data_IF_353823999331
#
_entry.id   IF_353823999331
#
_cell.length_a   1.000
_cell.length_b   1.000
_cell.length_c   1.000
_cell.angle_alpha   90.00
_cell.angle_beta   90.00
_cell.angle_gamma   90.00
#
_symmetry.space_group_name_H-M   'P 1'
#
loop_
_entity.id
_entity.type
_entity.pdbx_description
1 polymer ?
#
# COMPACT_ATOMS: atom_id res chain seq x y z
N UNK A 1 6.39 3.04 24.29
CA UNK A 1 5.81 3.73 23.51
C UNK A 1 4.35 3.64 24.55
N UNK A 2 4.19 4.36 24.86
CA UNK A 2 2.14 4.48 25.10
C UNK A 2 1.06 4.97 23.99
N UNK A 3 -0.08 4.76 24.53
CA UNK A 3 -1.43 5.06 23.25
C UNK A 3 -1.14 6.66 22.94
N UNK A 4 -1.07 7.19 24.22
CA UNK A 4 -1.41 8.65 23.91
C UNK A 4 0.57 9.37 23.33
N UNK A 5 1.24 8.70 23.59
CA UNK A 5 2.65 9.40 22.76
C UNK A 5 2.34 8.55 21.23
N UNK A 6 1.60 7.65 21.05
CA UNK A 6 1.80 7.02 19.67
C UNK A 6 0.76 8.57 18.99
N UNK A 7 -0.58 8.46 19.58
CA UNK A 7 -1.40 9.97 19.06
C UNK A 7 -0.85 10.65 19.13
N UNK A 8 0.27 11.08 19.84
CA UNK A 8 0.33 12.52 19.47
C UNK A 8 1.43 12.78 18.36
N UNK A 9 2.85 11.50 18.38
CA UNK A 9 3.72 11.12 16.96
C UNK A 9 2.48 11.06 15.56
N UNK A 10 1.38 11.06 15.37
CA UNK A 10 0.76 10.50 14.40
C UNK A 10 -0.43 11.87 14.15
N UNK A 11 -0.53 12.86 15.15
CA UNK A 11 -1.20 13.63 14.78
C UNK A 11 -2.41 13.88 15.25
N UNK A 12 -2.90 12.74 15.88
CA UNK A 12 -4.31 12.83 16.75
C UNK A 12 -3.94 13.31 17.77
N UNK A 13 -5.66 14.20 17.87
CA UNK A 13 -5.74 14.89 19.35
C UNK A 13 -6.34 13.78 20.30
N UNK A 14 -6.46 12.43 20.20
CA UNK A 14 -7.06 11.85 21.76
C UNK A 14 -6.30 10.19 21.26
N UNK A 15 -6.21 9.34 22.41
CA UNK A 15 -5.67 8.20 22.00
C UNK A 15 -6.77 7.33 21.81
N UNK A 16 -8.34 8.02 22.36
CA UNK A 16 -9.31 7.02 21.90
C UNK A 16 -9.32 6.22 20.60
N UNK A 17 -8.81 6.80 19.33
CA UNK A 17 -8.94 6.16 18.32
C UNK A 17 -7.89 4.79 18.03
N UNK A 18 -6.58 4.85 19.00
CA UNK A 18 -5.59 3.62 19.13
C UNK A 18 -5.90 2.38 20.03
N UNK A 19 -6.96 3.02 21.09
CA UNK A 19 -7.90 2.16 22.18
C UNK A 19 -8.57 1.16 21.46
N UNK A 20 -9.16 1.94 20.82
CA UNK A 20 -10.45 1.79 20.05
C UNK A 20 -9.92 0.63 18.98
N UNK A 21 -8.73 0.64 18.09
CA UNK A 21 -8.06 -0.18 17.23
C UNK A 21 -7.46 -1.39 17.70
N UNK A 22 -6.72 -0.93 18.85
CA UNK A 22 -5.74 -2.19 19.97
C UNK A 22 -7.55 -3.01 20.23
N UNK A 23 -8.13 -2.74 20.91
CA UNK A 23 -9.09 -3.67 21.11
C UNK A 23 -10.19 -4.33 20.02
N UNK A 24 -9.56 -4.47 18.42
CA UNK A 24 -10.29 -4.47 17.68
C UNK A 24 -11.87 -4.41 17.29
N UNK A 25 -12.37 -3.05 17.83
CA UNK A 25 -13.25 -2.44 17.66
C UNK A 25 -13.54 -1.47 16.29
N UNK A 26 -12.39 -1.42 15.81
CA UNK A 26 -12.57 -0.47 14.61
C UNK A 26 -11.08 -0.74 13.98
N UNK A 27 -11.43 -1.11 12.54
CA UNK A 27 -10.30 -0.77 11.60
C UNK A 27 -9.67 0.09 11.24
N UNK A 28 -8.12 0.42 11.39
CA UNK A 28 -7.04 1.65 11.06
C UNK A 28 -7.49 2.04 9.56
N UNK A 29 -7.25 3.02 8.85
CA UNK A 29 -7.28 3.47 7.59
C UNK A 29 -5.79 2.92 7.15
N UNK A 30 -5.73 2.64 5.78
CA UNK A 30 -4.34 2.61 4.84
C UNK A 30 -3.42 3.78 5.37
N UNK A 31 -3.38 5.05 5.69
CA UNK A 31 -3.20 6.57 6.00
C UNK A 31 -2.64 5.99 7.25
N UNK A 32 -3.12 5.86 8.56
CA UNK A 32 -2.71 5.54 9.75
C UNK A 32 -1.87 4.52 10.32
N UNK A 33 -2.15 3.14 9.07
CA UNK A 33 -1.20 2.13 9.21
C UNK A 33 0.20 2.91 8.91
N UNK A 34 0.31 3.30 7.51
CA UNK A 34 1.26 3.68 7.39
C UNK A 34 2.32 5.16 8.19
N UNK A 35 1.03 5.86 8.97
CA UNK A 35 1.87 6.86 9.74
C UNK A 35 2.68 5.92 10.89
N UNK A 36 1.72 5.06 11.46
CA UNK A 36 2.17 3.84 12.61
C UNK A 36 3.25 3.24 12.34
N UNK A 37 3.79 2.67 10.90
CA UNK A 37 4.69 2.26 10.60
C UNK A 37 6.17 2.81 10.60
N UNK A 38 5.71 4.50 10.17
CA UNK A 38 6.75 5.52 10.16
C UNK A 38 7.37 5.83 11.96
N UNK A 39 6.42 6.09 12.86
CA UNK A 39 6.58 6.17 13.57
C UNK A 39 7.14 4.83 14.73
N UNK A 40 7.19 4.10 14.21
CA UNK A 40 7.80 2.40 14.27
C UNK A 40 9.00 2.27 14.00
N UNK A 41 9.40 3.10 12.51
CA UNK A 41 10.48 2.52 11.56
C UNK A 41 10.62 1.13 11.32
N UNK A 42 9.25 0.26 11.34
CA UNK A 42 9.06 -0.91 10.68
C UNK A 42 8.49 -0.65 9.20
N UNK A 43 8.84 -2.05 8.52
CA UNK A 43 7.65 -1.84 7.19
C UNK A 43 6.16 -2.22 7.34
N UNK A 44 6.02 -1.83 6.37
CA UNK A 44 4.41 -1.81 6.50
C UNK A 44 3.29 -2.98 6.68
N UNK A 45 4.96 -3.87 5.83
CA UNK A 45 4.05 -5.46 5.41
C UNK A 45 3.76 -6.25 7.27
N UNK A 46 4.94 -5.74 8.18
CA UNK A 46 4.78 -6.10 9.13
C UNK A 46 3.15 -5.91 10.13
N UNK A 47 2.97 -5.15 9.18
CA UNK A 47 1.43 -4.70 10.19
C UNK A 47 0.40 -5.16 9.40
N UNK A 48 -0.27 -5.00 7.92
CA UNK A 48 -0.33 -5.91 7.35
C UNK A 48 -0.89 -6.97 6.64
N UNK A 49 -0.04 -7.60 6.60
CA UNK A 49 0.30 -9.16 6.19
C UNK A 49 0.62 -10.09 7.32
N UNK A 50 -0.73 -11.06 7.83
CA UNK A 50 -0.57 -11.90 9.28
C UNK A 50 0.84 -12.98 8.58
N UNK A 51 0.84 -13.21 7.41
CA UNK A 51 1.64 -14.59 6.61
C UNK A 51 2.73 -14.19 6.49
N UNK A 52 3.76 -13.40 7.40
CA UNK A 52 5.32 -13.22 6.83
C UNK A 52 6.24 -14.28 6.49
N UNK A 53 5.71 -14.78 5.29
CA UNK A 53 6.64 -15.35 4.45
C UNK A 53 8.04 -14.79 4.28
N UNK A 54 9.23 -15.36 5.33
CA UNK A 54 10.20 -14.47 5.71
C UNK A 54 11.07 -13.92 4.59
N UNK A 55 11.04 -14.22 3.22
CA UNK A 55 11.76 -14.39 2.17
C UNK A 55 11.83 -13.05 1.69
N UNK A 56 10.64 -12.53 1.78
CA UNK A 56 10.86 -11.17 1.33
C UNK A 56 12.00 -9.93 1.65
N UNK A 57 12.05 -10.00 3.34
CA UNK A 57 12.45 -9.29 3.91
C UNK A 57 14.11 -9.31 3.80
N UNK A 58 14.65 -9.57 3.22
CA UNK A 58 16.11 -8.98 2.74
C UNK A 58 16.19 -8.26 1.77
N UNK A 59 15.35 -8.36 0.68
CA UNK A 59 15.24 -7.37 -0.19
C UNK A 59 14.94 -5.75 -0.23
N UNK A 60 14.72 -5.59 1.24
CA UNK A 60 13.79 -4.01 1.18
C UNK A 60 14.96 -3.47 2.62
N UNK A 61 16.19 -3.77 2.77
CA UNK A 61 16.98 -3.57 3.39
C UNK A 61 16.81 -1.24 3.33
N UNK A 62 16.40 -0.96 4.75
CA UNK A 62 16.75 0.25 4.72
C UNK A 62 17.46 1.23 4.06
N UNK A 63 16.70 2.06 2.60
CA UNK A 63 17.37 3.08 2.31
C UNK A 63 16.76 4.53 2.37
N UNK A 64 17.11 5.42 3.01
CA UNK A 64 16.49 6.73 3.64
C UNK A 64 16.54 7.58 1.83
N UNK A 65 16.05 7.04 0.89
CA UNK A 65 15.61 7.67 -0.53
C UNK A 65 14.62 8.94 0.00
N UNK A 66 15.11 9.96 -0.99
CA UNK A 66 13.89 11.25 -0.55
C UNK A 66 12.91 10.35 -1.08
N UNK A 67 11.79 11.10 0.34
CA UNK A 67 10.10 10.84 -0.02
C UNK A 67 10.10 11.61 -0.96
N UNK A 68 9.48 11.11 -2.63
CA UNK A 68 9.24 11.83 -3.19
C UNK A 68 7.34 12.27 -2.83
N UNK A 69 6.89 13.20 -3.20
CA UNK A 69 5.91 14.00 -2.17
C UNK A 69 5.05 13.66 -3.13
N UNK A 70 4.94 12.73 -3.84
CA UNK A 70 3.59 11.64 -4.47
C UNK A 70 2.72 11.72 -3.66
N UNK A 71 1.27 12.01 -3.39
CA UNK A 71 -0.21 11.44 -3.28
C UNK A 71 0.24 9.63 -3.61
N UNK A 72 -0.55 9.52 -2.00
CA UNK A 72 -0.28 8.10 -2.56
C UNK A 72 -1.22 7.40 -3.18
N UNK A 73 -2.21 7.76 -3.50
CA UNK A 73 -3.57 7.02 -4.80
C UNK A 73 -2.62 7.49 -5.81
N UNK A 74 -1.76 8.75 -6.12
CA UNK A 74 -0.75 8.56 -7.59
C UNK A 74 0.16 7.46 -7.53
N UNK A 75 0.80 7.51 -6.78
CA UNK A 75 1.77 6.55 -6.48
C UNK A 75 1.53 4.53 -6.84
N UNK A 76 0.39 4.57 -5.92
CA UNK A 76 0.15 3.47 -6.20
C UNK A 76 -0.63 3.02 -7.24
N UNK A 77 -1.63 3.96 -7.66
CA UNK A 77 -2.14 4.17 -9.22
C UNK A 77 -1.39 3.41 -10.17
N UNK A 78 0.11 4.07 -10.37
CA UNK A 78 1.14 4.50 -11.50
C UNK A 78 1.60 2.63 -11.10
N UNK A 79 1.70 2.49 -9.86
CA UNK A 79 2.15 1.13 -9.51
C UNK A 79 1.90 -0.15 -10.03
N UNK A 80 0.54 -0.30 -10.13
CA UNK A 80 -0.69 -1.13 -9.94
C UNK A 80 -1.00 -0.96 -11.83
N UNK A 81 -0.96 -0.47 -12.83
CA UNK A 81 -0.79 0.07 -13.90
C UNK A 81 0.41 -0.59 -14.73
N UNK A 82 1.57 -0.59 -13.78
CA UNK A 82 2.61 -0.80 -14.74
C UNK A 82 3.13 -2.81 -14.30
N UNK A 83 2.46 -3.39 -13.04
CA UNK A 83 2.63 -4.62 -12.62
C UNK A 83 1.25 -5.34 -13.68
N UNK A 84 0.65 -4.31 -13.97
CA UNK A 84 -0.72 -4.91 -14.53
C UNK A 84 -0.17 -5.49 -15.78
N UNK A 85 0.37 -4.08 -16.52
CA UNK A 85 1.08 -4.33 -17.67
C UNK A 85 1.44 -5.28 -18.68
N UNK A 86 2.90 -5.61 -17.15
CA UNK A 86 3.97 -5.92 -17.41
C UNK A 86 3.60 -7.66 -17.32
N UNK A 87 2.57 -7.91 -16.71
CA UNK A 87 1.91 -9.45 -16.74
C UNK A 87 1.30 -9.42 -17.87
N UNK A 88 0.82 -8.01 -18.91
CA UNK A 88 0.01 -8.34 -20.00
C UNK A 88 -1.50 -8.40 -19.92
N UNK A 89 -2.06 -8.21 -18.73
CA UNK A 89 -3.08 -8.35 -17.83
C UNK A 89 -3.82 -7.11 -18.63
N UNK A 90 -5.11 -7.35 -18.61
CA UNK A 90 -6.26 -5.84 -18.84
C UNK A 90 -7.18 -5.56 -17.51
N UNK A 91 -7.60 -4.82 -17.19
CA UNK A 91 -8.19 -4.41 -16.19
C UNK A 91 -9.21 -5.19 -15.64
N UNK A 92 -10.29 -6.06 -16.74
CA UNK A 92 -11.03 -6.57 -16.44
C UNK A 92 -10.33 -8.13 -15.83
N UNK A 93 -9.68 -8.62 -16.83
CA UNK A 93 -8.86 -9.65 -15.95
C UNK A 93 -8.67 -9.63 -14.42
N UNK A 94 -7.12 -8.57 -14.38
CA UNK A 94 -6.82 -8.22 -13.16
C UNK A 94 -8.02 -7.98 -12.15
N UNK A 95 -9.05 -7.38 -12.64
CA UNK A 95 -10.34 -7.63 -11.30
C UNK A 95 -10.73 -8.93 -11.37
N UNK A 96 -11.01 -9.99 -12.24
CA UNK A 96 -11.16 -11.85 -12.69
C UNK A 96 -10.60 -11.84 -11.16
N UNK A 97 -9.28 -12.11 -11.75
CA UNK A 97 -8.22 -12.42 -10.81
C UNK A 97 -8.68 -12.15 -9.17
N UNK A 98 -8.69 -11.19 -8.91
CA UNK A 98 -8.75 -10.65 -7.44
C UNK A 98 -10.57 -10.97 -6.87
N UNK A 99 -10.81 -11.47 -7.70
CA UNK A 99 -12.63 -11.61 -7.33
C UNK A 99 -13.23 -10.21 -7.48
N UNK A 100 -13.76 -9.32 -8.40
CA UNK A 100 -13.76 -8.09 -7.99
C UNK A 100 -15.08 -7.82 -9.10
N UNK A 101 -16.13 -7.47 -8.87
CA UNK A 101 -17.12 -7.69 -9.71
C UNK A 101 -17.35 -6.53 -10.88
N UNK A 102 -16.15 -5.79 -10.65
CA UNK A 102 -15.84 -4.80 -11.85
C UNK A 102 -14.68 -4.17 -11.85
N UNK A 103 -14.80 -4.05 -13.15
CA UNK A 103 -13.06 -3.70 -13.63
C UNK A 103 -12.88 -2.17 -12.95
N UNK A 104 -13.70 -1.73 -13.06
CA UNK A 104 -14.22 -0.23 -12.72
C UNK A 104 -13.38 0.02 -11.26
N UNK A 105 -13.27 -0.83 -10.65
CA UNK A 105 -12.53 -0.50 -9.25
C UNK A 105 -11.17 -0.29 -9.57
N UNK A 106 -10.33 -1.36 -10.70
CA UNK A 106 -9.39 -0.99 -11.07
C UNK A 106 -9.01 -0.09 -12.11
N UNK A 107 -9.73 0.40 -12.49
CA UNK A 107 -9.37 1.74 -13.52
C UNK A 107 -9.33 2.49 -12.21
N UNK A 108 -10.63 3.28 -11.31
CA UNK A 108 -10.27 3.94 -10.13
C UNK A 108 -9.02 4.45 -9.64
N UNK A 109 -8.43 2.84 -9.34
CA UNK A 109 -7.12 3.25 -8.65
C UNK A 109 -6.16 3.71 -9.40
N UNK A 110 -6.13 3.18 -10.62
CA UNK A 110 -5.18 3.32 -11.70
C UNK A 110 -4.92 4.88 -11.96
N UNK A 111 -6.38 5.48 -12.09
CA UNK A 111 -6.83 6.77 -12.47
C UNK A 111 -6.79 7.70 -11.19
N UNK A 112 -6.44 7.10 -9.70
CA UNK A 112 -5.78 7.91 -8.58
C UNK A 112 -7.37 8.28 -8.17
N UNK A 113 -8.38 8.31 -8.43
CA UNK A 113 -9.80 8.53 -8.39
C UNK A 113 -10.37 7.74 -7.19
N UNK A 114 -9.57 7.24 -6.47
CA UNK A 114 -10.01 6.29 -5.44
C UNK A 114 -8.52 5.29 -4.78
N UNK A 115 -8.91 5.84 -3.41
CA UNK A 115 -7.41 5.38 -2.41
C UNK A 115 -7.64 3.46 -2.32
N UNK A 116 -6.70 2.77 -2.55
CA UNK A 116 -7.03 1.32 -2.09
C UNK A 116 -7.19 0.92 -0.72
N UNK A 117 -8.00 -0.05 -0.52
CA UNK A 117 -8.59 -0.60 0.93
C UNK A 117 -7.33 -1.46 1.10
N UNK A 118 -7.06 -1.01 2.86
CA UNK A 118 -5.87 -2.65 3.35
C UNK A 118 -5.76 -3.75 2.32
N UNK A 119 -7.13 -4.27 2.93
CA UNK A 119 -7.30 -5.95 2.35
C UNK A 119 -6.97 -6.03 0.48
N UNK A 120 -7.12 -5.41 -0.49
CA UNK A 120 -7.00 -5.00 -1.70
C UNK A 120 -5.45 -5.04 -1.75
N UNK A 121 -5.13 -4.03 -1.41
CA UNK A 121 -2.97 -3.82 -1.33
C UNK A 121 -2.50 -5.36 -1.01
N UNK A 122 -3.24 -5.63 -0.02
CA UNK A 122 -2.65 -7.43 0.34
C UNK A 122 -3.07 -8.45 -0.38
N UNK A 123 -4.31 -8.54 -1.19
CA UNK A 123 -4.74 -9.08 -2.09
C UNK A 123 -3.26 -8.78 -3.44
N UNK A 124 -3.31 -7.87 -3.78
CA UNK A 124 -2.28 -7.28 -5.21
C UNK A 124 -0.78 -7.87 -4.88
N UNK A 125 -0.38 -7.59 -3.40
CA UNK A 125 1.03 -7.40 -2.86
C UNK A 125 1.21 -9.29 -3.09
N UNK A 126 -0.09 -10.12 -2.80
CA UNK A 126 0.37 -11.48 -2.86
C UNK A 126 -0.25 -12.22 -4.46
N UNK A 127 -1.02 -11.44 -5.41
CA UNK A 127 -0.90 -11.65 -6.69
C UNK A 127 0.01 -11.58 -7.28
N UNK A 128 0.87 -10.36 -7.12
CA UNK A 128 1.93 -10.04 -7.97
C UNK A 128 3.49 -10.11 -7.35
N UNK A 129 3.23 -10.86 -5.99
CA UNK A 129 4.22 -11.74 -5.06
C UNK A 129 5.54 -10.47 -5.35
N UNK A 130 4.67 -9.25 -4.66
CA UNK A 130 5.50 -7.96 -3.87
C UNK A 130 5.28 -7.92 -2.84
N UNK A 131 5.85 -6.65 -2.27
CA UNK A 131 5.56 -6.28 -0.70
C UNK A 131 4.90 -5.44 -0.58
N UNK A 132 3.90 -5.02 -0.04
CA UNK A 132 2.91 -3.83 0.63
C UNK A 132 3.58 -2.44 0.55
N UNK A 133 4.77 -2.25 1.00
CA UNK A 133 5.45 -1.29 0.65
C UNK A 133 6.11 -1.10 -0.52
N UNK A 134 6.11 -1.88 -1.46
CA UNK A 134 6.55 -1.96 -2.63
C UNK A 134 5.19 -1.06 -3.26
N UNK A 135 4.41 -1.32 -3.30
CA UNK A 135 3.25 -0.44 -3.94
C UNK A 135 2.78 0.73 -3.39
N UNK A 136 2.63 0.62 -1.68
CA UNK A 136 2.84 1.75 -1.02
C UNK A 136 3.60 3.17 -1.00
N UNK A 137 5.23 3.26 -1.32
CA UNK A 137 5.88 3.29 -0.93
C UNK A 137 6.94 3.67 -2.32
N UNK A 138 7.39 4.74 -2.20
CA UNK A 138 7.84 5.95 -3.44
C UNK A 138 9.53 5.09 -3.46
N UNK A 139 9.99 4.15 -2.88
CA UNK A 139 11.38 3.44 -2.88
C UNK A 139 11.35 2.62 -3.73
N UNK A 140 10.81 2.76 -4.79
CA UNK A 140 11.29 1.83 -6.01
C UNK A 140 10.90 2.43 -6.87
N UNK A 141 11.54 2.92 -7.95
CA UNK A 141 11.25 3.73 -9.50
C UNK A 141 10.45 3.11 -10.83
N UNK A 142 9.61 3.19 -10.94
CA UNK A 142 9.00 2.27 -12.06
C UNK A 142 9.85 3.15 -13.02
N UNK A 143 10.39 2.31 -14.17
CA UNK A 143 11.00 2.53 -15.24
C UNK A 143 9.97 2.91 -16.15
N UNK A 144 9.26 3.86 -16.83
CA UNK A 144 8.40 4.04 -17.39
C UNK A 144 9.23 3.93 -18.68
N UNK A 145 9.49 2.73 -19.33
CA UNK A 145 9.18 2.98 -20.95
C UNK A 145 8.00 3.47 -21.29
N UNK A 146 7.90 5.00 -21.86
CA UNK A 146 7.35 5.15 -22.67
C UNK A 146 7.58 5.24 -24.05
N UNK A 147 6.57 3.36 -24.42
CA UNK A 147 6.39 2.40 -25.49
C UNK A 147 4.89 3.09 -25.66
N UNK A 148 4.55 4.27 -26.49
CA UNK A 148 3.74 4.10 -27.11
C UNK A 148 3.62 5.42 -28.47
N UNK A 149 4.43 5.51 -28.75
CA UNK A 149 4.59 6.04 -29.86
C UNK A 149 3.80 5.43 -30.92
N UNK A 150 2.08 5.83 -31.22
CA UNK A 150 1.66 5.91 -32.27
C UNK A 150 -0.26 6.65 -32.08
#
# INVERSE_FOLDING_TARGET
>A
MTQIDLARRIGLDSQGHISRMEAGKKSPSLRLVLSIAGVFEVMTDYLICDDIALNAWHACATTRAPVCQEPLSQLFGKKLHYLRTKDNLSQTELARHLGLSAHTHISFLESHRKEPSIDLVRQLATYFNVTTDYLLRDEVAVEWSDASEE
#
